data_IF_287888129024
#
_entry.id   IF_287888129024
#
_cell.length_a   1.000
_cell.length_b   1.000
_cell.length_c   1.000
_cell.angle_alpha   90.00
_cell.angle_beta   90.00
_cell.angle_gamma   90.00
#
_symmetry.space_group_name_H-M   'P 1'
#
loop_
_entity.id
_entity.type
_entity.pdbx_description
1 polymer ?
#
# COMPACT_ATOMS: atom_id res chain seq x y z
N UNK A 1 61.01 -56.80 35.04
CA UNK A 1 59.50 -56.26 35.12
C UNK A 1 58.94 -55.48 33.90
N UNK A 2 57.91 -55.29 33.26
CA UNK A 2 57.63 -54.66 32.28
C UNK A 2 56.28 -54.19 32.64
N UNK A 3 56.69 -53.06 32.79
CA UNK A 3 55.23 -51.94 32.67
C UNK A 3 54.38 -51.98 31.31
N UNK A 4 53.38 -52.18 30.84
CA UNK A 4 52.39 -51.99 30.45
C UNK A 4 51.72 -50.64 30.19
N UNK A 5 52.07 -49.71 29.49
CA UNK A 5 51.06 -48.81 29.42
C UNK A 5 49.84 -48.40 28.68
N UNK A 6 48.71 -48.45 28.81
CA UNK A 6 47.72 -48.22 28.18
C UNK A 6 46.85 -47.06 28.14
N UNK A 7 46.96 -46.60 26.90
CA UNK A 7 46.82 -45.01 26.52
C UNK A 7 45.09 -45.16 26.19
N UNK A 8 44.04 -44.60 26.88
CA UNK A 8 42.47 -44.75 26.27
C UNK A 8 42.41 -43.16 25.69
N UNK A 9 41.95 -43.70 24.42
CA UNK A 9 41.06 -42.29 22.85
C UNK A 9 40.06 -42.70 23.87
N UNK A 10 39.79 -41.60 23.98
CA UNK A 10 38.60 -41.30 24.50
C UNK A 10 38.21 -40.07 22.93
N UNK A 11 37.10 -40.63 21.91
CA UNK A 11 36.53 -40.37 20.79
C UNK A 11 35.51 -39.30 21.38
N UNK A 12 35.85 -37.93 21.10
CA UNK A 12 34.67 -36.73 21.20
C UNK A 12 33.53 -36.65 19.93
N UNK A 13 32.63 -37.26 20.02
CA UNK A 13 31.34 -37.27 19.21
C UNK A 13 30.88 -36.28 19.24
N UNK A 14 31.47 -35.54 18.40
CA UNK A 14 30.97 -33.89 17.98
C UNK A 14 29.27 -34.57 17.27
N UNK A 15 28.41 -34.40 18.12
CA UNK A 15 27.00 -34.11 17.33
C UNK A 15 26.46 -32.60 17.33
N UNK A 16 26.88 -32.99 15.50
CA UNK A 16 26.24 -31.63 14.81
C UNK A 16 24.49 -31.44 14.75
N UNK A 17 23.78 -31.30 16.02
CA UNK A 17 22.41 -31.27 16.00
C UNK A 17 21.87 -29.84 14.45
N UNK A 18 21.62 -30.20 13.24
CA UNK A 18 21.26 -29.67 12.38
C UNK A 18 19.82 -28.78 13.10
N UNK A 19 19.63 -27.80 13.90
CA UNK A 19 18.20 -27.18 14.19
C UNK A 19 17.79 -26.98 12.74
N UNK A 20 17.12 -27.59 12.62
CA UNK A 20 15.91 -27.52 11.49
C UNK A 20 15.17 -26.31 12.20
N UNK A 21 15.27 -25.43 11.51
CA UNK A 21 14.25 -24.27 11.51
C UNK A 21 13.07 -24.28 11.05
N UNK A 22 12.46 -24.92 11.95
CA UNK A 22 10.52 -24.74 11.62
C UNK A 22 10.50 -23.78 10.67
N UNK A 23 10.37 -23.85 9.28
CA UNK A 23 9.38 -22.54 8.42
C UNK A 23 8.15 -22.93 8.92
N UNK A 24 8.33 -21.45 10.25
CA UNK A 24 6.67 -21.29 10.53
C UNK A 24 5.84 -20.81 9.63
N UNK A 25 5.40 -21.39 8.69
CA UNK A 25 4.16 -21.19 7.79
C UNK A 25 3.37 -19.91 8.42
N UNK A 26 3.47 -18.74 8.17
CA UNK A 26 3.23 -17.24 8.58
C UNK A 26 2.03 -17.00 8.43
N UNK A 27 0.91 -17.34 9.41
CA UNK A 27 -0.38 -16.90 9.06
C UNK A 27 -0.92 -15.61 9.51
N UNK A 28 -1.19 -14.98 8.03
CA UNK A 28 -1.84 -13.35 8.56
C UNK A 28 -2.87 -13.58 9.21
N UNK A 29 -3.82 -14.60 9.02
CA UNK A 29 -5.11 -14.40 9.96
C UNK A 29 -4.97 -13.63 11.60
N UNK A 30 -4.05 -14.00 12.19
CA UNK A 30 -3.65 -13.13 13.26
C UNK A 30 -3.34 -11.83 12.92
N UNK A 31 -2.86 -11.15 12.06
CA UNK A 31 -2.22 -9.90 11.85
C UNK A 31 -3.87 -8.93 11.23
N UNK A 32 -4.17 -9.73 10.39
CA UNK A 32 -5.65 -8.92 9.86
C UNK A 32 -6.39 -8.45 10.68
N UNK A 33 -6.84 -9.25 11.90
CA UNK A 33 -7.44 -8.60 12.61
C UNK A 33 -7.04 -7.19 13.37
N UNK A 34 -5.81 -6.99 13.44
CA UNK A 34 -5.03 -5.50 14.01
C UNK A 34 -5.74 -4.71 13.07
N UNK A 35 -6.38 -4.83 11.99
CA UNK A 35 -6.94 -3.88 10.93
C UNK A 35 -8.14 -3.66 11.47
N UNK A 36 -8.68 -2.59 11.97
CA UNK A 36 -9.91 -2.64 12.58
C UNK A 36 -10.95 -1.30 12.18
N UNK A 37 -12.05 -1.03 11.93
CA UNK A 37 -13.23 -0.07 11.85
C UNK A 37 -12.22 1.25 12.57
N UNK A 38 -12.39 0.98 13.70
CA UNK A 38 -12.45 1.67 14.64
C UNK A 38 -10.99 2.57 14.40
N UNK A 39 -9.76 2.25 14.46
CA UNK A 39 -8.67 2.15 14.35
C UNK A 39 -8.78 2.90 13.16
N UNK A 40 -9.11 2.76 11.63
CA UNK A 40 -9.48 3.25 10.49
C UNK A 40 -10.29 4.37 10.53
N UNK A 41 -11.81 4.67 11.41
CA UNK A 41 -12.03 6.01 11.79
C UNK A 41 -11.40 6.78 12.41
N UNK A 42 -10.55 6.37 13.90
CA UNK A 42 -9.56 7.44 13.84
C UNK A 42 -9.05 7.92 13.36
N UNK A 43 -7.95 7.49 12.80
CA UNK A 43 -7.07 8.15 11.57
C UNK A 43 -7.61 9.08 10.60
N UNK A 44 -8.76 8.67 10.31
CA UNK A 44 -9.76 9.67 8.98
C UNK A 44 -10.36 10.83 9.19
N UNK A 45 -10.64 10.37 10.31
CA UNK A 45 -11.28 11.86 11.72
C UNK A 45 -9.98 12.67 11.65
N UNK A 46 -8.84 12.41 11.55
CA UNK A 46 -7.54 13.63 11.57
C UNK A 46 -7.30 13.48 9.86
N UNK A 47 -7.13 12.75 9.16
CA UNK A 47 -6.77 13.13 7.83
C UNK A 47 -7.38 13.95 6.48
N UNK A 48 -8.72 13.79 7.12
CA UNK A 48 -10.26 14.71 6.66
C UNK A 48 -10.99 15.49 7.33
N UNK A 49 -9.89 16.06 8.23
CA UNK A 49 -10.95 17.70 9.04
C UNK A 49 -10.59 18.58 8.33
N UNK A 50 -11.04 19.41 8.59
CA UNK A 50 -11.05 20.89 8.12
C UNK A 50 -9.45 21.14 8.40
N UNK A 51 -8.94 21.06 9.47
CA UNK A 51 -7.77 21.61 10.04
C UNK A 51 -6.80 20.77 8.89
N UNK A 52 -6.80 19.91 7.65
CA UNK A 52 -5.91 19.70 6.93
C UNK A 52 -6.23 20.51 5.81
N UNK A 53 -7.35 21.23 5.66
CA UNK A 53 -8.14 22.44 4.49
C UNK A 53 -8.18 21.86 3.29
N UNK A 54 -8.43 20.28 2.73
CA UNK A 54 -8.57 19.68 1.98
C UNK A 54 -7.18 19.01 1.20
N UNK A 55 -6.26 19.23 1.81
CA UNK A 55 -4.97 18.79 1.16
C UNK A 55 -4.14 19.00 0.06
N UNK A 56 -4.47 20.20 -0.15
CA UNK A 56 -4.19 20.59 -1.24
C UNK A 56 -2.44 20.13 -1.98
N UNK A 57 -1.93 19.68 -3.12
CA UNK A 57 -1.07 19.35 -3.30
C UNK A 57 0.24 20.50 -2.84
N UNK A 58 0.93 20.47 -2.20
CA UNK A 58 2.14 20.89 -1.89
C UNK A 58 1.93 22.51 -0.22
N UNK A 59 0.20 22.46 -0.67
CA UNK A 59 -0.24 23.27 0.70
C UNK A 59 0.15 22.86 2.53
N UNK A 60 -0.49 24.12 2.99
CA UNK A 60 -0.10 23.43 4.76
C UNK A 60 -0.99 22.77 5.12
N UNK A 61 -2.30 22.24 4.40
CA UNK A 61 -2.99 21.23 5.25
C UNK A 61 -2.59 20.07 4.72
N UNK A 62 -1.71 20.01 3.11
CA UNK A 62 -1.19 18.34 2.74
C UNK A 62 0.67 18.62 3.77
N UNK A 63 0.55 19.56 3.92
CA UNK A 63 1.88 19.27 4.93
C UNK A 63 1.99 18.97 6.17
N UNK A 64 0.28 19.22 7.01
CA UNK A 64 0.10 19.00 8.34
C UNK A 64 -0.46 17.17 8.00
N UNK A 65 -1.18 16.81 7.10
CA UNK A 65 -1.44 15.38 6.72
C UNK A 65 -0.11 14.48 6.84
N UNK A 66 0.79 15.10 6.30
CA UNK A 66 2.33 14.72 6.17
C UNK A 66 2.79 14.42 7.44
N UNK A 67 2.71 15.11 8.17
CA UNK A 67 3.37 14.85 9.30
C UNK A 67 2.52 14.26 10.36
N UNK A 68 1.11 14.53 10.47
CA UNK A 68 0.31 13.20 10.72
C UNK A 68 0.99 11.60 10.40
N UNK A 69 0.65 11.62 9.38
CA UNK A 69 0.95 10.23 8.51
C UNK A 69 2.84 9.60 8.87
N UNK A 70 3.81 10.78 8.93
CA UNK A 70 4.66 10.09 9.21
C UNK A 70 4.92 10.34 11.78
N UNK A 71 4.42 10.93 12.12
CA UNK A 71 3.90 10.62 13.01
C UNK A 71 3.56 9.27 13.47
N UNK A 72 2.69 9.08 12.93
CA UNK A 72 1.70 7.47 13.23
C UNK A 72 2.87 6.43 12.77
N UNK A 73 3.66 6.40 11.85
CA UNK A 73 4.98 5.42 11.46
C UNK A 73 5.58 5.62 12.23
N UNK A 74 6.05 6.75 13.21
CA UNK A 74 7.25 6.51 14.36
C UNK A 74 6.67 6.34 15.40
N UNK A 75 5.02 5.79 15.50
CA UNK A 75 4.80 5.26 16.74
C UNK A 75 4.98 4.10 16.49
N UNK A 76 4.03 3.50 15.58
CA UNK A 76 4.19 1.82 15.35
C UNK A 76 6.01 1.47 14.96
N UNK A 77 6.94 2.38 14.99
CA UNK A 77 8.38 1.63 14.79
C UNK A 77 8.70 1.71 13.18
N UNK A 78 8.20 1.87 12.58
CA UNK A 78 8.13 1.52 10.96
C UNK A 78 8.51 3.01 10.72
N UNK A 79 10.09 2.47 9.95
CA UNK A 79 11.54 3.38 9.46
C UNK A 79 10.78 3.76 7.98
N UNK A 80 12.02 5.19 7.80
CA UNK A 80 11.89 5.52 6.75
C UNK A 80 12.71 4.12 5.56
N UNK A 81 12.86 4.44 4.05
CA UNK A 81 13.72 3.44 3.34
C UNK A 81 15.04 3.58 3.71
N UNK A 82 15.99 2.81 3.58
CA UNK A 82 17.52 2.75 4.06
C UNK A 82 17.44 3.41 2.30
N UNK A 83 18.91 4.33 2.78
CA UNK A 83 18.87 5.32 1.34
C UNK A 83 18.60 6.76 1.47
N UNK A 84 17.40 6.91 2.02
CA UNK A 84 16.57 8.10 2.25
C UNK A 84 17.24 8.67 3.70
N UNK A 85 16.76 10.14 3.68
CA UNK A 85 17.20 11.42 4.54
C UNK A 85 16.38 11.07 5.79
N UNK A 86 15.09 10.98 5.14
CA UNK A 86 13.78 10.86 6.31
C UNK A 86 12.54 10.57 5.12
N UNK A 87 11.19 10.43 5.69
CA UNK A 87 10.05 10.03 5.37
C UNK A 87 9.58 10.73 4.14
N UNK A 88 10.28 12.00 3.49
CA UNK A 88 9.96 12.68 1.87
C UNK A 88 10.89 12.15 1.12
N UNK A 89 9.86 11.97 0.30
CA UNK A 89 10.82 12.40 -1.68
C UNK A 89 10.18 13.91 -1.81
N UNK A 90 11.16 14.82 -1.84
CA UNK A 90 10.94 15.88 -2.44
C UNK A 90 10.53 16.17 -3.86
N UNK A 91 9.91 16.74 -3.85
CA UNK A 91 9.47 16.97 -5.38
C UNK A 91 9.06 19.00 -5.37
N UNK A 92 10.19 19.44 -6.66
CA UNK A 92 10.46 20.44 -6.92
C UNK A 92 9.22 20.91 -7.87
N UNK A 93 8.46 21.98 -7.53
CA UNK A 93 7.30 22.92 -8.00
C UNK A 93 7.71 22.39 -9.66
N UNK A 94 9.01 22.88 -10.01
CA UNK A 94 9.49 22.51 -11.46
C UNK A 94 8.96 21.43 -12.58
N UNK A 95 8.80 20.15 -11.38
CA UNK A 95 8.54 19.33 -12.07
C UNK A 95 6.89 18.85 -11.91
N UNK A 96 6.41 19.51 -10.47
CA UNK A 96 4.82 19.80 -10.66
C UNK A 96 4.11 20.22 -11.47
N UNK A 97 4.87 21.21 -11.73
CA UNK A 97 3.85 22.37 -12.87
C UNK A 97 4.61 22.07 -14.38
N UNK A 98 5.32 21.16 -15.06
CA UNK A 98 6.12 20.85 -16.11
C UNK A 98 4.95 21.02 -17.00
N UNK A 99 4.21 19.77 -17.36
CA UNK A 99 2.64 19.58 -17.98
C UNK A 99 1.67 20.81 -17.81
N UNK A 100 1.50 21.24 -16.71
CA UNK A 100 0.06 21.77 -16.30
C UNK A 100 0.70 22.88 -15.75
N UNK A 101 0.37 24.23 -16.35
CA UNK A 101 0.91 25.40 -15.11
C UNK A 101 -0.02 25.85 -13.87
N UNK A 102 -0.03 24.94 -13.00
CA UNK A 102 -1.45 24.62 -11.86
C UNK A 102 -0.91 25.52 -10.98
N UNK A 103 0.68 26.45 -11.09
CA UNK A 103 1.40 27.01 -9.82
C UNK A 103 1.43 26.44 -8.54
N UNK A 104 1.79 25.20 -8.65
CA UNK A 104 1.54 24.24 -7.92
C UNK A 104 2.91 24.55 -6.58
N UNK A 105 3.34 24.73 -5.46
CA UNK A 105 4.52 24.86 -5.20
C UNK A 105 5.15 23.49 -4.81
N UNK A 106 6.40 23.31 -4.41
CA UNK A 106 7.17 22.04 -3.89
C UNK A 106 6.33 21.04 -2.92
N UNK A 107 6.42 20.40 -2.91
CA UNK A 107 5.58 19.26 -2.21
C UNK A 107 6.48 17.81 -2.66
N UNK A 108 6.01 16.69 -1.91
CA UNK A 108 6.38 15.39 -1.44
C UNK A 108 5.53 14.27 -0.86
N UNK A 109 6.02 12.88 -2.37
CA UNK A 109 5.45 11.82 -1.44
C UNK A 109 6.03 11.61 -0.09
N UNK A 110 5.66 10.94 0.47
CA UNK A 110 6.00 10.55 1.62
C UNK A 110 6.24 8.69 1.60
N UNK A 111 7.24 7.87 2.25
CA UNK A 111 7.64 6.78 2.10
C UNK A 111 7.66 5.88 3.69
N UNK A 112 7.46 4.91 4.19
CA UNK A 112 7.83 4.13 4.88
C UNK A 112 8.11 2.87 4.50
N UNK A 113 9.07 2.09 5.06
CA UNK A 113 9.44 0.91 4.58
C UNK A 113 9.56 -0.22 5.87
N UNK A 114 9.00 -1.45 5.63
CA UNK A 114 9.57 -2.27 6.57
C UNK A 114 10.90 -3.28 5.75
N UNK A 115 11.93 -3.28 5.96
CA UNK A 115 12.74 -4.22 5.35
C UNK A 115 12.65 -6.35 5.69
N UNK A 116 12.54 -6.88 4.22
CA UNK A 116 12.10 -7.94 4.27
C UNK A 116 13.49 -9.16 4.92
N UNK A 117 12.97 -10.09 5.39
CA UNK A 117 13.94 -11.29 6.52
C UNK A 117 14.77 -11.68 5.02
N UNK A 118 14.43 -12.35 4.15
CA UNK A 118 14.90 -13.14 3.27
C UNK A 118 15.46 -12.37 1.72
N UNK A 119 14.52 -11.47 1.43
CA UNK A 119 14.81 -10.95 0.12
C UNK A 119 14.20 -9.16 0.11
N UNK A 120 15.49 -9.05 0.62
CA UNK A 120 15.50 -7.41 1.18
C UNK A 120 15.14 -6.49 0.11
N UNK A 121 15.94 -7.14 -1.20
CA UNK A 121 15.81 -6.41 -2.48
C UNK A 121 14.58 -6.49 -3.42
N UNK A 122 13.62 -6.96 -3.20
CA UNK A 122 12.57 -7.13 -3.56
C UNK A 122 11.28 -6.07 -2.61
N UNK A 123 10.96 -5.87 -3.56
CA UNK A 123 10.46 -4.60 -3.61
C UNK A 123 8.43 -4.74 -3.76
N UNK A 124 7.69 -5.30 -2.76
CA UNK A 124 6.21 -4.70 -2.87
C UNK A 124 5.70 -3.14 -2.21
N UNK A 125 5.38 -2.82 -3.82
CA UNK A 125 4.68 -1.21 -2.99
C UNK A 125 3.52 -1.38 -2.87
N UNK A 126 3.20 -0.40 -1.65
CA UNK A 126 1.24 -0.51 -1.51
C UNK A 126 1.29 1.26 -1.33
N UNK A 127 0.73 1.47 -2.43
CA UNK A 127 0.54 3.27 -2.41
C UNK A 127 -1.15 3.36 -2.26
N UNK A 128 -1.18 4.76 -2.07
CA UNK A 128 -2.37 5.75 -1.95
C UNK A 128 -2.19 7.09 -2.28
N UNK A 129 -2.85 8.02 -2.67
CA UNK A 129 -2.40 9.46 -2.47
C UNK A 129 -3.11 10.20 -1.29
N UNK A 130 -2.41 10.95 -1.00
CA UNK A 130 -2.82 12.08 0.34
C UNK A 130 -3.04 13.25 0.24
N UNK A 131 -3.12 14.14 -1.27
CA UNK A 131 -3.51 15.08 -1.55
C UNK A 131 -4.88 15.02 -1.99
N UNK A 132 -5.63 16.03 -2.25
CA UNK A 132 -7.56 16.27 -2.32
C UNK A 132 -7.10 17.45 -3.19
N UNK A 133 -8.63 18.07 -3.59
CA UNK A 133 -8.69 19.15 -4.16
C UNK A 133 -8.37 20.48 -3.06
N UNK A 134 -8.57 20.70 -1.70
CA UNK A 134 -8.47 22.03 -1.28
C UNK A 134 -9.60 22.61 -1.07
N UNK A 135 -9.33 23.59 -0.45
CA UNK A 135 -10.14 24.81 -0.54
C UNK A 135 -10.68 25.46 -1.78
N UNK A 136 -11.85 25.36 -1.52
CA UNK A 136 -12.42 26.20 -2.90
C UNK A 136 -13.83 27.41 -2.43
N UNK A 137 -13.47 28.54 -2.67
CA UNK A 137 -14.24 29.99 -2.30
C UNK A 137 -15.11 29.85 -0.64
N UNK A 138 -14.06 29.45 -0.20
CA UNK A 138 -13.85 29.18 1.43
C UNK A 138 -14.95 27.67 2.01
N UNK A 139 -15.16 26.91 1.18
CA UNK A 139 -15.89 25.65 1.83
C UNK A 139 -14.31 24.70 1.39
N UNK A 140 -14.59 23.81 2.10
CA UNK A 140 -13.36 22.88 2.56
C UNK A 140 -14.09 21.47 1.98
N UNK A 141 -12.89 20.89 1.00
CA UNK A 141 -12.77 19.56 0.04
C UNK A 141 -12.43 18.47 1.08
N UNK A 142 -12.86 18.07 1.80
CA UNK A 142 -12.22 17.53 3.12
C UNK A 142 -11.65 15.32 2.26
N UNK A 143 -11.93 15.20 1.28
CA UNK A 143 -11.91 14.02 0.60
C UNK A 143 -11.86 12.94 1.70
N UNK A 144 -12.65 12.76 2.11
CA UNK A 144 -12.64 11.11 3.07
C UNK A 144 -12.44 9.87 2.58
N UNK A 145 -13.17 9.70 1.38
CA UNK A 145 -13.12 8.86 0.63
C UNK A 145 -12.05 8.78 -0.20
N UNK A 146 -12.17 10.34 -0.79
CA UNK A 146 -11.05 10.33 -2.04
C UNK A 146 -9.77 11.04 -1.32
N UNK A 147 -8.63 10.81 -1.21
CA UNK A 147 -7.79 9.52 -1.11
C UNK A 147 -8.16 9.72 0.19
N UNK A 148 -8.83 9.63 1.42
CA UNK A 148 -8.47 9.35 2.72
C UNK A 148 -8.33 8.09 3.08
N UNK A 149 -9.40 7.72 2.53
CA UNK A 149 -9.76 5.78 3.06
C UNK A 149 -7.93 5.37 3.03
N UNK A 150 -8.09 5.38 1.26
CA UNK A 150 -6.55 4.47 1.11
C UNK A 150 -5.40 4.82 1.85
N UNK A 151 -5.45 6.54 1.87
CA UNK A 151 -4.09 6.90 2.84
C UNK A 151 -4.15 6.58 4.14
N UNK A 152 -5.42 6.13 5.10
CA UNK A 152 -5.07 5.57 6.53
C UNK A 152 -5.27 3.97 6.13
N UNK A 153 -5.30 3.67 5.17
CA UNK A 153 -5.39 2.02 5.22
C UNK A 153 -4.08 1.32 4.86
N UNK A 154 -3.03 2.75 4.30
CA UNK A 154 -1.70 2.20 4.09
C UNK A 154 -1.07 2.29 5.58
N UNK A 155 -1.81 3.31 6.79
CA UNK A 155 -1.47 3.11 8.47
C UNK A 155 -1.88 1.73 8.98
N UNK A 156 -2.82 1.32 8.68
CA UNK A 156 -3.28 -0.24 8.94
C UNK A 156 -2.43 -1.28 8.88
N UNK A 157 -2.13 -1.60 7.25
CA UNK A 157 -1.57 -2.74 6.78
C UNK A 157 0.11 -2.56 7.42
N UNK A 158 0.42 -1.32 7.66
CA UNK A 158 2.12 -0.67 8.13
C UNK A 158 2.19 -1.50 9.71
N UNK A 159 0.89 -1.52 10.47
CA UNK A 159 1.19 -1.33 11.68
C UNK A 159 0.97 -2.99 12.33
N UNK A 160 0.12 -3.82 11.08
CA UNK A 160 -0.32 -5.05 11.08
C UNK A 160 1.26 -5.46 10.55
N UNK A 161 2.01 -5.52 9.30
CA UNK A 161 3.13 -5.56 8.85
C UNK A 161 4.25 -5.72 10.14
N UNK A 162 4.80 -4.39 10.66
CA UNK A 162 5.36 -4.36 11.60
C UNK A 162 5.20 -5.09 13.27
N UNK A 163 3.81 -5.59 13.63
CA UNK A 163 3.22 -6.23 14.53
C UNK A 163 3.93 -7.75 13.96
N UNK A 164 3.71 -8.37 13.11
CA UNK A 164 4.24 -9.45 12.40
C UNK A 164 5.95 -9.68 12.84
N UNK A 165 6.40 -8.68 11.74
CA UNK A 165 7.96 -8.49 12.71
C UNK A 165 8.45 -8.46 14.17
N UNK A 166 7.62 -7.35 14.52
CA UNK A 166 8.16 -7.84 16.00
C UNK A 166 7.98 -9.20 16.63
N UNK A 167 7.18 -9.99 16.29
CA UNK A 167 6.58 -11.23 16.58
C UNK A 167 7.61 -12.27 15.28
N UNK A 168 8.44 -11.83 14.73
CA UNK A 168 9.26 -12.76 14.23
C UNK A 168 9.05 -13.35 13.08
N UNK A 169 7.44 -13.01 12.81
CA UNK A 169 6.78 -13.43 11.61
C UNK A 169 6.30 -12.44 10.11
N UNK A 170 8.04 -11.24 10.45
CA UNK A 170 7.87 -10.11 9.36
C UNK A 170 7.97 -10.85 8.18
N UNK A 171 7.67 -9.98 6.75
CA UNK A 171 7.63 -10.15 5.88
C UNK A 171 9.13 -10.75 5.19
N UNK A 172 9.36 -11.30 4.41
CA UNK A 172 10.19 -12.07 3.14
C UNK A 172 11.21 -10.90 2.67
N UNK A 173 9.99 -10.35 1.51
CA UNK A 173 10.18 -9.38 0.77
C UNK A 173 10.09 -8.19 1.46
N UNK A 174 10.91 -7.22 0.85
CA UNK A 174 10.28 -5.64 1.74
C UNK A 174 9.05 -5.05 1.45
N UNK A 175 8.65 -3.78 1.96
CA UNK A 175 7.57 -3.66 1.31
C UNK A 175 7.76 -1.97 2.10
N UNK A 176 7.41 -1.39 0.81
CA UNK A 176 7.56 0.53 0.78
C UNK A 176 6.02 0.56 0.54
N UNK A 177 5.72 1.37 1.86
CA UNK A 177 4.21 2.25 1.96
C UNK A 177 4.82 3.53 1.31
N UNK A 178 4.18 3.84 0.52
CA UNK A 178 4.05 5.10 -0.69
C UNK A 178 2.90 6.02 -0.75
N UNK A 179 3.02 6.78 0.27
CA UNK A 179 1.81 8.37 -0.04
C UNK A 179 2.09 9.06 -0.88
N UNK A 180 1.66 9.35 -2.29
CA UNK A 180 2.05 10.41 -3.18
C UNK A 180 1.31 11.62 -3.29
N UNK A 181 1.81 12.26 -4.08
CA UNK A 181 1.33 13.78 -3.63
C UNK A 181 0.77 14.11 -5.55
N UNK A 182 -0.07 15.07 -5.84
CA UNK A 182 -0.18 15.54 -7.15
C UNK A 182 -1.39 14.48 -7.88
N UNK A 183 -1.91 13.56 -7.08
CA UNK A 183 -2.46 12.34 -8.16
C UNK A 183 -3.69 13.62 -8.54
N UNK A 184 -4.25 14.17 -8.15
CA UNK A 184 -5.63 15.36 -8.41
C UNK A 184 -5.09 16.10 -9.64
N UNK A 185 -4.05 16.30 -10.46
CA UNK A 185 -3.26 17.04 -10.93
C UNK A 185 -2.73 16.03 -12.02
N UNK A 186 -3.00 14.94 -12.06
CA UNK A 186 -2.16 14.03 -13.03
C UNK A 186 -1.22 13.03 -12.93
N UNK A 187 -1.58 12.23 -11.67
CA UNK A 187 -0.57 11.14 -11.03
C UNK A 187 0.60 11.85 -10.80
N UNK A 188 1.40 12.90 -10.19
CA UNK A 188 2.28 13.19 -10.43
C UNK A 188 3.25 13.11 -9.47
N UNK A 189 3.17 12.27 -8.35
CA UNK A 189 3.87 12.06 -7.08
C UNK A 189 4.66 10.55 -7.31
N UNK A 190 3.54 9.61 -8.06
CA UNK A 190 3.91 8.32 -8.12
C UNK A 190 4.35 8.40 -10.03
N UNK A 191 4.25 9.73 -10.54
CA UNK A 191 5.31 9.61 -11.54
C UNK A 191 6.62 10.19 -11.45
N UNK A 192 6.71 11.01 -10.46
CA UNK A 192 8.13 11.45 -10.25
C UNK A 192 9.00 10.33 -9.61
N UNK A 193 8.01 9.26 -8.45
CA UNK A 193 8.70 8.09 -7.99
C UNK A 193 9.25 6.92 -9.49
N UNK A 194 8.74 6.78 -9.76
CA UNK A 194 8.74 6.02 -11.25
C UNK A 194 9.93 6.36 -12.18
N UNK A 195 10.32 8.08 -12.10
CA UNK A 195 11.07 8.52 -12.74
C UNK A 195 12.59 8.62 -11.96
N UNK A 196 12.48 8.76 -10.57
CA UNK A 196 13.39 8.86 -9.28
C UNK A 196 13.29 8.48 -8.09
N UNK A 197 13.24 7.12 -8.71
CA UNK A 197 12.90 5.69 -7.65
C UNK A 197 14.47 5.59 -6.52
N UNK A 198 13.63 5.31 -5.48
CA UNK A 198 14.90 5.10 -4.27
C UNK A 198 15.33 4.09 -4.41
N UNK A 199 14.81 2.81 -5.05
CA UNK A 199 15.36 1.35 -5.00
C UNK A 199 14.98 0.90 -6.99
N UNK A 200 15.93 0.71 -7.22
CA UNK A 200 15.52 0.11 -9.26
C UNK A 200 14.59 -0.26 -9.20
N UNK A 201 13.60 0.14 -9.95
CA UNK A 201 12.12 -0.66 -10.71
C UNK A 201 12.42 -1.61 -10.57
N UNK A 202 13.06 -2.33 -11.38
CA UNK A 202 13.32 -3.98 -11.55
C UNK A 202 13.48 -4.45 -10.33
N UNK A 203 13.56 -3.74 -9.40
CA UNK A 203 13.12 -4.48 -8.12
C UNK A 203 11.70 -4.36 -6.86
N UNK A 204 11.44 -3.99 -8.06
CA UNK A 204 9.60 -3.66 -7.03
C UNK A 204 8.91 -5.01 -8.26
N UNK A 205 8.70 -5.46 -6.97
CA UNK A 205 7.71 -6.84 -7.94
C UNK A 205 6.45 -6.71 -8.21
N UNK A 206 5.63 -5.78 -7.29
CA UNK A 206 4.32 -5.56 -7.79
C UNK A 206 3.66 -4.06 -6.77
N UNK A 207 2.93 -3.53 -7.19
CA UNK A 207 2.11 -2.61 -6.60
C UNK A 207 0.71 -2.85 -6.34
N UNK A 208 0.48 -2.18 -5.18
CA UNK A 208 -1.23 -2.52 -4.53
C UNK A 208 -1.09 -0.93 -4.54
N UNK A 209 -2.34 -0.47 -5.75
CA UNK A 209 -2.87 1.01 -5.39
C UNK A 209 -3.96 0.59 -4.43
N UNK A 210 -3.89 1.86 -3.79
CA UNK A 210 -6.01 1.93 -2.91
C UNK A 210 -6.29 3.20 -3.20
N UNK A 211 -7.32 3.55 -3.58
CA UNK A 211 -7.96 4.70 -3.92
C UNK A 211 -9.46 4.48 -4.07
N UNK A 212 -9.86 5.45 -2.99
CA UNK A 212 -11.75 5.20 -2.53
C UNK A 212 -12.00 4.15 -2.32
N UNK A 213 -11.90 3.47 -1.27
CA UNK A 213 -12.23 2.04 -0.98
C UNK A 213 -13.52 2.19 0.49
N UNK A 214 -13.54 3.53 0.83
CA UNK A 214 -14.71 3.69 2.00
C UNK A 214 -15.88 3.57 2.19
N UNK A 215 -16.64 3.84 0.50
CA UNK A 215 -18.02 3.85 0.15
C UNK A 215 -18.43 3.08 -1.06
N UNK A 216 -19.64 2.81 -1.20
CA UNK A 216 -20.01 2.24 -2.33
C UNK A 216 -20.86 3.06 -3.43
N UNK A 217 -20.47 2.80 -4.47
CA UNK A 217 -21.16 3.21 -6.10
C UNK A 217 -22.64 2.92 -5.84
N UNK A 218 -23.29 3.01 -7.06
CA UNK A 218 -24.84 3.10 -7.79
C UNK A 218 -25.16 1.72 -8.20
N UNK A 219 -23.92 1.06 -8.39
CA UNK A 219 -24.05 -0.16 -8.88
C UNK A 219 -24.23 -1.61 -7.81
N UNK A 220 -24.05 -1.23 -6.75
CA UNK A 220 -23.78 -1.95 -5.48
C UNK A 220 -24.40 -1.21 -4.08
N UNK A 221 -26.00 -0.81 -4.36
CA UNK A 221 -26.71 -0.25 -3.69
C UNK A 221 -27.08 -1.29 -2.26
N UNK A 222 -27.25 -2.54 -3.06
CA UNK A 222 -27.63 -3.76 -1.92
C UNK A 222 -26.68 -3.62 -0.86
N UNK A 223 -25.38 -4.03 -1.15
CA UNK A 223 -24.84 -4.58 -0.41
C UNK A 223 -23.01 -3.98 -0.61
N UNK A 224 -22.02 -3.16 0.70
CA UNK A 224 -20.80 -2.78 0.25
C UNK A 224 -19.89 -3.83 0.37
N UNK A 225 -20.31 -4.70 0.07
CA UNK A 225 -19.22 -6.25 0.56
C UNK A 225 -18.63 -6.69 -0.69
N UNK A 226 -17.99 -6.02 -1.54
CA UNK A 226 -17.46 -6.29 -2.43
C UNK A 226 -16.28 -4.90 -2.97
N UNK A 227 -15.51 -5.04 -3.79
CA UNK A 227 -14.33 -4.24 -4.36
C UNK A 227 -14.19 -4.33 -5.64
N UNK A 228 -13.95 -3.18 -6.49
CA UNK A 228 -13.28 -3.63 -7.98
C UNK A 228 -11.84 -3.73 -7.83
N UNK A 229 -11.50 -4.38 -8.82
CA UNK A 229 -9.37 -4.89 -8.74
C UNK A 229 -9.86 -4.30 -10.33
N UNK A 230 -8.72 -3.58 -10.15
CA UNK A 230 -8.54 -3.07 -11.61
C UNK A 230 -7.13 -3.23 -11.93
N UNK A 231 -6.28 -4.13 -13.23
CA UNK A 231 -5.53 -3.77 -13.81
C UNK A 231 -4.66 -5.13 -13.28
N UNK A 232 -5.05 -6.11 -12.31
CA UNK A 232 -4.93 -6.70 -12.06
C UNK A 232 -4.01 -7.83 -12.59
N UNK A 233 -4.86 -8.50 -13.86
CA UNK A 233 -4.39 -9.21 -14.69
C UNK A 233 -3.77 -8.51 -15.79
N UNK A 234 -3.50 -7.47 -15.94
CA UNK A 234 -2.93 -6.41 -17.32
C UNK A 234 -1.53 -7.42 -17.99
N UNK A 235 -0.72 -7.06 -16.81
CA UNK A 235 0.63 -7.73 -16.85
C UNK A 235 1.02 -9.38 -16.11
N UNK A 236 0.10 -10.18 -14.99
CA UNK A 236 0.76 -10.59 -14.72
C UNK A 236 -0.57 -11.91 -14.25
N UNK A 237 -1.05 -12.60 -15.06
CA UNK A 237 -1.78 -14.03 -14.85
C UNK A 237 -1.70 -14.33 -13.26
N UNK A 238 -0.53 -14.35 -12.69
CA UNK A 238 0.16 -14.18 -11.00
C UNK A 238 -0.61 -13.33 -9.91
N UNK A 239 -0.37 -12.25 -10.94
CA UNK A 239 -0.88 -11.35 -9.43
C UNK A 239 -2.39 -11.89 -9.75
N UNK A 240 -3.05 -11.66 -10.73
CA UNK A 240 -4.90 -11.96 -10.35
C UNK A 240 -4.85 -13.07 -9.82
N UNK A 241 -4.76 -14.02 -9.67
CA UNK A 241 -4.72 -15.40 -9.22
C UNK A 241 -4.11 -15.08 -7.70
N UNK A 242 -3.02 -14.22 -7.28
CA UNK A 242 -3.32 -14.16 -6.17
C UNK A 242 -4.08 -13.11 -5.54
N UNK A 243 -4.42 -12.50 -5.73
CA UNK A 243 -5.67 -10.97 -5.65
C UNK A 243 -7.08 -12.32 -5.06
N UNK A 244 -7.31 -13.66 -6.00
CA UNK A 244 -8.21 -14.14 -6.05
C UNK A 244 -8.14 -15.40 -4.43
N UNK A 245 -7.15 -15.76 -4.34
CA UNK A 245 -6.56 -16.51 -3.66
C UNK A 245 -6.62 -15.94 -2.13
N UNK A 246 -5.89 -15.17 -2.23
CA UNK A 246 -6.06 -14.22 -0.82
C UNK A 246 -7.38 -13.72 -0.09
N UNK A 247 -8.66 -13.40 -1.14
CA UNK A 247 -9.45 -12.70 -1.18
C UNK A 247 -10.35 -14.45 -0.68
N UNK A 248 -10.77 -15.12 -1.34
CA UNK A 248 -11.46 -16.51 -0.68
C UNK A 248 -10.58 -17.00 0.57
N UNK A 249 -9.48 -16.99 1.11
CA UNK A 249 -8.86 -17.68 1.78
C UNK A 249 -8.99 -16.61 3.47
N UNK A 250 -9.60 -15.83 2.81
CA UNK A 250 -9.03 -14.38 4.22
C UNK A 250 -9.92 -13.46 4.43
N UNK A 251 -10.66 -13.22 3.32
CA UNK A 251 -11.61 -11.41 3.56
C UNK A 251 -13.12 -12.20 2.60
N UNK A 252 -13.31 -12.80 1.75
CA UNK A 252 -14.59 -13.32 1.49
C UNK A 252 -15.20 -11.90 0.65
N UNK A 253 -14.60 -10.76 0.26
CA UNK A 253 -15.41 -10.10 -0.67
C UNK A 253 -15.70 -10.73 -1.85
N UNK A 254 -17.05 -9.65 -2.58
CA UNK A 254 -17.07 -9.54 -3.86
C UNK A 254 -16.52 -9.20 -4.69
N UNK A 255 -15.26 -10.19 -5.77
CA UNK A 255 -14.06 -9.15 -6.44
C UNK A 255 -15.00 -8.85 -7.88
N UNK A 256 -15.23 -7.87 -8.12
CA UNK A 256 -15.82 -7.16 -9.09
C UNK A 256 -15.03 -6.78 -10.08
N UNK A 257 -14.71 -7.22 -11.67
CA UNK A 257 -14.05 -6.65 -12.79
C UNK A 257 -14.71 -5.90 -13.56
N UNK A 258 -15.97 -5.60 -13.47
CA UNK A 258 -16.53 -4.37 -14.55
C UNK A 258 -15.69 -3.24 -15.18
N UNK A 259 -14.84 -3.00 -13.97
CA UNK A 259 -14.10 -1.79 -14.53
C UNK A 259 -12.58 -2.17 -14.81
N UNK A 260 -12.25 -3.50 -14.32
CA UNK A 260 -10.91 -4.44 -15.34
C UNK A 260 -11.22 -4.55 -17.22
N UNK A 261 -12.44 -4.27 -17.70
CA UNK A 261 -11.60 -4.14 -18.87
C UNK A 261 -11.50 -3.29 -19.82
N UNK A 262 -10.89 -3.63 -20.64
CA UNK A 262 -9.46 -2.50 -21.47
C UNK A 262 -10.25 -1.24 -22.33
N UNK A 263 -11.62 -1.83 -22.73
CA UNK A 263 -12.60 -0.92 -23.36
C UNK A 263 -13.72 -0.18 -22.38
N UNK A 264 -13.20 -0.23 -21.30
CA UNK A 264 -13.75 0.86 -20.04
C UNK A 264 -14.10 2.26 -20.33
N UNK A 265 -15.37 2.67 -20.75
CA UNK A 265 -14.95 4.07 -21.04
C UNK A 265 -14.93 4.97 -20.10
N UNK A 266 -15.05 4.60 -18.92
CA UNK A 266 -14.26 5.67 -17.77
C UNK A 266 -13.20 5.69 -17.65
N UNK A 267 -12.41 4.63 -18.36
CA UNK A 267 -10.66 4.33 -18.25
C UNK A 267 -10.17 4.36 -16.90
N UNK A 268 -10.79 3.96 -16.23
CA UNK A 268 -10.15 4.12 -14.41
C UNK A 268 -8.77 3.38 -14.35
N UNK A 269 -8.73 2.28 -15.23
CA UNK A 269 -7.17 1.78 -15.58
C UNK A 269 -5.91 2.61 -15.50
N UNK A 270 -6.35 4.11 -15.64
CA UNK A 270 -5.37 4.99 -16.11
C UNK A 270 -5.55 6.65 -15.60
N UNK A 271 -6.10 6.13 -14.36
CA UNK A 271 -6.86 7.26 -13.65
C UNK A 271 -6.46 7.01 -12.26
N UNK A 272 -5.50 6.18 -11.85
CA UNK A 272 -4.95 6.23 -10.12
C UNK A 272 -3.36 5.74 -10.64
N UNK A 273 -2.83 5.66 -9.29
CA UNK A 273 -1.13 5.90 -9.44
C UNK A 273 -0.59 4.16 -9.92
N UNK A 274 -1.28 3.74 -9.49
CA UNK A 274 -1.31 2.25 -9.89
C UNK A 274 -0.43 2.11 -12.07
N UNK A 275 -1.16 3.14 -12.39
CA UNK A 275 -1.01 3.42 -13.49
C UNK A 275 0.31 3.53 -14.00
N UNK A 276 1.51 4.47 -13.57
CA UNK A 276 2.98 4.80 -13.27
C UNK A 276 3.70 3.52 -12.69
N UNK A 277 3.30 2.35 -11.88
CA UNK A 277 3.74 1.19 -11.98
C UNK A 277 3.47 0.25 -13.27
N UNK A 278 2.45 0.24 -13.70
CA UNK A 278 2.12 -0.82 -14.62
C UNK A 278 2.84 -0.05 -16.18
N UNK A 279 2.80 0.90 -16.48
CA UNK A 279 3.75 1.29 -18.03
C UNK A 279 4.66 1.20 -17.51
N UNK A 280 5.35 0.75 -16.44
CA UNK A 280 7.00 0.47 -16.49
C UNK A 280 7.11 -0.83 -16.12
N UNK A 281 6.30 -1.62 -16.74
CA UNK A 281 5.62 -2.99 -16.94
C UNK A 281 6.37 -4.19 -14.90
N UNK A 282 5.65 -3.15 -14.37
CA UNK A 282 5.37 -4.15 -12.75
C UNK A 282 4.01 -4.09 -12.43
N UNK A 283 3.58 -5.95 -12.43
CA UNK A 283 2.30 -5.96 -11.95
C UNK A 283 1.95 -5.01 -11.02
N UNK A 284 0.05 -4.72 -11.16
CA UNK A 284 -0.62 -3.33 -10.43
C UNK A 284 -1.73 -3.93 -10.28
N UNK A 285 -2.31 -3.78 -8.91
CA UNK A 285 -3.68 -3.56 -9.29
C UNK A 285 -4.63 -2.33 -8.45
N UNK A 286 -5.25 -1.88 -8.72
CA UNK A 286 -5.94 -1.02 -8.21
C UNK A 286 -7.10 -1.66 -7.52
N UNK A 287 -7.52 -1.43 -5.88
CA UNK A 287 -8.46 -1.26 -5.05
C UNK A 287 -9.47 -0.47 -5.30
N UNK A 288 -10.57 0.00 -5.76
CA UNK A 288 -11.48 0.64 -5.71
C UNK A 288 -13.16 0.18 -5.34
N UNK A 289 -13.61 1.51 -4.86
CA UNK A 289 -15.10 0.63 -4.29
C UNK A 289 -16.26 1.67 -5.21
N UNK A 290 -16.14 2.53 -6.53
CA UNK A 290 -16.65 3.33 -7.74
C UNK A 290 -17.11 4.51 -7.22
N UNK A 291 -16.94 5.43 -7.87
CA UNK A 291 -17.45 6.85 -7.90
C UNK A 291 -18.70 7.09 -7.26
N UNK A 292 -18.80 7.35 -6.07
CA UNK A 292 -20.27 8.08 -5.55
C UNK A 292 -21.03 9.17 -5.77
N UNK A 293 -22.07 9.57 -4.86
CA UNK A 293 -22.80 11.30 -5.38
C UNK A 293 -21.80 12.53 -5.11
N UNK A 294 -21.22 11.95 -3.72
CA UNK A 294 -20.18 13.15 -3.29
C UNK A 294 -18.45 12.90 -3.88
N UNK A 295 -18.11 12.49 -4.45
CA UNK A 295 -17.07 12.38 -5.39
C UNK A 295 -16.58 13.73 -5.68
N UNK A 296 -15.62 14.68 -5.37
CA UNK A 296 -15.11 15.95 -5.58
C UNK A 296 -15.81 16.87 -5.41
N UNK A 297 -16.41 16.78 -4.56
CA UNK A 297 -17.23 17.49 -3.45
C UNK A 297 -16.82 17.78 -2.26
N UNK A 298 -17.08 18.85 -1.60
CA UNK A 298 -16.99 19.08 -0.16
C UNK A 298 -17.94 18.47 0.57
N UNK A 299 -18.70 17.53 0.18
CA UNK A 299 -19.84 16.87 0.95
C UNK A 299 -19.21 15.47 0.70
N UNK A 300 -17.55 14.73 0.23
CA UNK A 300 -17.32 13.95 0.41
C UNK A 300 -16.71 13.92 1.91
N UNK A 301 -17.10 13.22 2.76
CA UNK A 301 -17.13 13.93 4.43
C UNK A 301 -17.16 12.21 5.06
N UNK A 302 -16.15 12.22 6.56
CA UNK A 302 -16.04 11.28 7.33
C UNK A 302 -17.33 10.43 7.75
N UNK A 303 -18.37 11.09 8.42
CA UNK A 303 -19.61 10.46 8.67
C UNK A 303 -20.44 9.72 7.48
N UNK A 304 -20.22 9.70 6.24
CA UNK A 304 -20.72 9.47 5.53
C UNK A 304 -19.80 7.96 4.90
N UNK A 305 -18.60 7.06 5.71
CA UNK A 305 -17.48 6.28 5.30
C UNK A 305 -18.40 4.82 6.17
N UNK A 306 -18.45 3.96 4.84
CA UNK A 306 -18.51 2.74 5.75
C UNK A 306 -17.47 1.98 6.21
N UNK A 307 -17.03 2.43 7.55
CA UNK A 307 -15.68 1.92 8.44
C UNK A 307 -15.93 0.00 7.91
N UNK A 308 -17.01 -0.34 8.30
CA UNK A 308 -16.92 -2.02 8.13
C UNK A 308 -16.59 -2.19 6.51
N UNK A 309 -16.91 -1.45 5.28
CA UNK A 309 -16.90 -2.16 4.35
C UNK A 309 -15.08 -1.71 4.16
N UNK A 310 -14.91 -0.35 4.77
CA UNK A 310 -13.42 -0.09 4.46
C UNK A 310 -12.29 -0.60 5.44
N UNK A 311 -12.63 -1.95 6.24
CA UNK A 311 -11.98 -2.51 7.11
C UNK A 311 -11.31 -4.00 6.53
N UNK A 312 -12.62 -4.30 6.17
CA UNK A 312 -12.53 -5.19 4.83
C UNK A 312 -11.69 -5.20 3.60
N UNK A 313 -12.06 -4.36 2.77
CA UNK A 313 -11.37 -3.99 1.66
C UNK A 313 -9.63 -3.90 2.20
N UNK A 314 -9.25 -3.28 3.33
CA UNK A 314 -8.14 -2.64 3.56
C UNK A 314 -7.69 -4.48 3.89
N UNK A 315 -8.51 -5.01 4.88
CA UNK A 315 -7.61 -6.76 4.94
C UNK A 315 -7.55 -7.32 3.80
N UNK A 316 -8.20 -7.05 2.91
CA UNK A 316 -7.95 -7.78 1.43
C UNK A 316 -6.29 -7.11 1.03
N UNK A 317 -6.23 -5.49 1.12
CA UNK A 317 -4.97 -5.26 0.54
C UNK A 317 -3.79 -5.61 1.35
N UNK A 318 -4.04 -6.01 2.64
CA UNK A 318 -2.98 -6.27 3.42
C UNK A 318 -2.87 -7.63 3.27
N UNK A 319 -3.67 -8.39 2.75
CA UNK A 319 -3.64 -10.16 2.61
C UNK A 319 -3.08 -10.34 0.94
N UNK A 320 -3.25 -9.36 0.13
CA UNK A 320 -2.58 -9.45 -0.94
C UNK A 320 -1.10 -9.09 -1.04
N UNK A 321 -0.99 -8.37 -0.23
CA UNK A 321 0.92 -7.79 0.32
C UNK A 321 1.49 -8.89 1.15
N UNK A 322 0.66 -9.53 1.89
CA UNK A 322 1.08 -10.71 2.39
C UNK A 322 1.54 -12.27 1.80
N UNK A 323 0.55 -12.13 0.97
CA UNK A 323 1.03 -13.53 -0.36
C UNK A 323 2.45 -12.80 -1.48
N UNK A 324 2.36 -11.50 -1.81
CA UNK A 324 3.24 -11.05 -2.28
C UNK A 324 4.19 -11.01 -1.59
N UNK A 325 4.93 -10.78 -0.46
CA UNK A 325 5.62 -10.76 0.32
C UNK A 325 6.05 -11.81 1.01
N UNK A 326 5.27 -12.87 1.00
CA UNK A 326 5.76 -14.37 1.87
C UNK A 326 6.08 -15.29 0.84
N UNK A 327 5.58 -15.18 -0.43
CA UNK A 327 5.81 -16.35 -1.71
C UNK A 327 7.05 -16.55 -1.97
N UNK A 328 7.71 -17.87 -2.40
CA UNK A 328 8.77 -18.34 -3.27
C UNK A 328 9.03 -17.18 -3.88
N UNK A 329 8.09 -17.27 -5.66
CA UNK A 329 8.56 -16.42 -6.57
C UNK A 329 7.91 -15.05 -6.80
N UNK A 330 8.40 -14.38 -7.23
CA UNK A 330 7.55 -13.34 -7.81
C UNK A 330 6.60 -13.40 -8.57
N UNK A 331 5.62 -12.06 -9.12
CA UNK A 331 4.47 -12.61 -9.93
C UNK A 331 5.02 -12.78 -11.19
N UNK A 332 5.10 -13.76 -11.96
CA UNK A 332 5.82 -13.69 -13.86
C UNK A 332 4.91 -12.32 -14.37
N UNK A 333 5.48 -11.66 -15.05
CA UNK A 333 4.76 -10.84 -16.43
C UNK A 333 4.56 -11.54 -17.09
N UNK A 334 3.80 -12.25 -17.79
CA UNK A 334 3.42 -13.32 -18.78
C UNK A 334 2.34 -12.52 -19.69
N UNK A 335 2.15 -11.28 -19.83
CA UNK A 335 1.54 -10.07 -20.77
C UNK A 335 2.33 -9.05 -20.94
N UNK A 336 1.88 -8.61 -22.29
CA UNK A 336 2.27 -6.97 -22.81
C UNK A 336 1.91 -5.79 -22.18
N UNK A 337 0.61 -5.72 -21.39
CA UNK A 337 -0.01 -4.89 -20.81
C UNK A 337 -0.48 -3.87 -22.03
N UNK A 338 -0.39 -4.34 -23.17
CA UNK A 338 -1.29 -3.29 -24.16
C UNK A 338 -2.33 -3.90 -24.32
#
# INVERSE_FOLDING_TARGET
MKKTLFLFLIAATLSCTSQKSSVVDSNPAEYIKTITASDLKTHLYVIASDEMEGRQTGSSGQKKAGDYLISQYKANTVSFPKGATDYYQRIPASFLNAIRNDNLPDSENIWAFIEGSEKPNEIVVISAHYDHIGVINGEVYNGADDDGSGTVALLEIAQAFETAKKEGNGPKRSILFLHVTGEEHGLLGSSYYSQNPLFPLANTIADINIDMIGRHDEFHNDSSNYVYLIGSDYLSTDLYNICETANKKYVNLFLDYKYNDRADPNRFYYRSDHYNFAKNGIPSVFLFSGVHADYHKATDEVDKIEFDALEKRTQLAFTIAWELANRENRPVVDKSGN
#
